data_IF_563635480887
#
_entry.id   IF_563635480887
#
_cell.length_a   1.000
_cell.length_b   1.000
_cell.length_c   1.000
_cell.angle_alpha   90.00
_cell.angle_beta   90.00
_cell.angle_gamma   90.00
#
_symmetry.space_group_name_H-M   'P 1'
#
loop_
_entity.id
_entity.type
_entity.pdbx_description
1 polymer ?
#
# COMPACT_ATOMS: atom_id res chain seq x y z
N UNK A 1 -20.91 13.55 -3.50
CA UNK A 1 -19.53 12.61 -3.55
C UNK A 1 -19.17 12.36 -2.00
N UNK A 2 -18.88 11.09 -1.27
CA UNK A 2 -18.55 11.54 -0.23
C UNK A 2 -17.00 11.70 -0.46
N UNK A 3 -16.52 12.91 0.00
CA UNK A 3 -15.03 13.26 0.27
C UNK A 3 -14.18 12.16 0.61
N UNK A 4 -14.13 10.99 0.98
CA UNK A 4 -13.73 9.66 2.20
C UNK A 4 -13.18 8.96 0.77
N UNK A 5 -14.56 8.84 -0.30
CA UNK A 5 -14.13 7.72 -1.00
C UNK A 5 -13.10 8.38 -1.98
N UNK A 6 -12.47 9.46 -2.27
CA UNK A 6 -10.98 9.63 -2.47
C UNK A 6 -9.77 9.27 -2.41
N UNK A 7 -9.79 8.58 -0.89
CA UNK A 7 -8.74 8.42 -0.47
C UNK A 7 -8.67 6.74 -0.48
N UNK A 8 -7.51 6.19 -0.72
CA UNK A 8 -7.54 4.31 -0.95
C UNK A 8 -6.65 4.01 0.35
N UNK A 9 -6.76 2.87 0.63
CA UNK A 9 -5.22 2.33 1.63
C UNK A 9 -3.76 2.54 0.93
N UNK A 10 -3.02 3.03 1.56
CA UNK A 10 -1.92 2.95 0.94
C UNK A 10 -1.49 4.11 0.10
N UNK A 11 -2.25 5.21 0.02
CA UNK A 11 -2.03 6.64 -0.14
C UNK A 11 -1.45 7.64 0.59
N UNK A 12 -0.41 8.74 0.46
CA UNK A 12 0.06 9.40 1.24
C UNK A 12 -1.03 10.63 1.35
N UNK A 13 -0.57 11.10 2.86
CA UNK A 13 -1.62 12.49 2.96
C UNK A 13 -0.59 13.65 4.14
N UNK A 14 -0.49 14.83 3.66
CA UNK A 14 0.32 15.58 3.94
C UNK A 14 -0.55 16.27 4.98
N UNK A 15 -0.75 17.20 6.41
CA UNK A 15 -1.12 17.73 7.33
C UNK A 15 -1.17 18.64 7.73
N UNK A 16 -2.43 19.27 7.76
CA UNK A 16 -2.28 20.83 8.51
C UNK A 16 -1.73 21.26 9.63
N UNK A 17 -1.55 21.85 10.66
CA UNK A 17 -1.14 22.45 11.29
C UNK A 17 -2.03 22.20 12.68
N UNK A 18 -3.50 21.81 12.72
CA UNK A 18 -4.72 21.82 12.93
C UNK A 18 -4.54 20.66 12.72
N UNK A 19 -4.55 19.18 11.81
CA UNK A 19 -3.77 17.64 12.58
C UNK A 19 -3.50 17.61 12.90
N UNK A 20 -1.65 18.58 13.01
CA UNK A 20 -1.41 17.75 13.88
C UNK A 20 -1.61 18.15 15.79
N UNK A 21 -2.00 19.10 15.73
CA UNK A 21 -2.46 19.52 16.89
C UNK A 21 -3.79 18.78 17.33
N UNK A 22 -4.43 18.31 16.63
CA UNK A 22 -5.49 17.26 17.14
C UNK A 22 -4.97 15.84 17.61
N UNK A 23 -3.84 15.49 16.76
CA UNK A 23 -3.23 14.29 16.71
C UNK A 23 -2.47 14.23 18.13
N UNK A 24 -1.16 15.54 18.60
CA UNK A 24 -0.74 15.64 19.66
C UNK A 24 -1.26 15.37 21.24
N UNK A 25 -2.40 16.18 20.97
CA UNK A 25 -3.52 16.09 22.07
C UNK A 25 -4.10 14.55 22.72
N UNK A 26 -4.02 13.77 21.38
CA UNK A 26 -4.97 12.15 21.85
C UNK A 26 -3.47 11.60 22.00
N UNK A 27 -1.89 11.85 21.59
CA UNK A 27 -1.14 11.19 21.34
C UNK A 27 -0.22 11.32 22.53
N UNK A 28 -0.10 10.60 23.88
CA UNK A 28 0.99 10.97 24.35
C UNK A 28 2.45 10.37 24.36
N UNK A 29 2.04 8.72 23.74
CA UNK A 29 3.08 8.08 23.55
C UNK A 29 4.00 8.50 22.53
N UNK A 30 5.49 8.51 22.25
CA UNK A 30 6.33 8.64 21.19
C UNK A 30 6.15 10.08 20.99
N UNK A 31 5.68 10.80 21.65
CA UNK A 31 5.85 12.75 20.59
C UNK A 31 6.86 12.70 20.11
N UNK A 32 8.27 12.31 20.66
CA UNK A 32 9.37 12.63 19.50
C UNK A 32 9.40 12.66 18.14
N UNK A 33 9.16 10.88 18.13
CA UNK A 33 9.01 10.66 16.20
C UNK A 33 7.79 11.17 16.33
N UNK A 34 6.92 11.94 16.25
CA UNK A 34 5.69 12.81 15.64
C UNK A 34 6.04 13.76 15.99
N UNK A 35 7.07 14.28 15.83
CA UNK A 35 6.75 15.95 16.03
C UNK A 35 8.22 16.01 15.10
N UNK A 36 9.16 14.66 14.95
CA UNK A 36 10.35 14.94 13.88
C UNK A 36 9.35 14.77 12.66
N UNK A 37 8.63 14.11 12.50
CA UNK A 37 7.57 13.48 11.34
C UNK A 37 6.63 14.61 11.27
N UNK A 38 6.30 15.67 11.57
CA UNK A 38 5.83 17.30 11.44
C UNK A 38 7.10 17.71 10.95
N UNK A 39 8.15 18.14 11.79
CA UNK A 39 9.18 19.12 11.03
C UNK A 39 10.19 19.29 10.18
N UNK A 40 10.08 17.49 9.61
CA UNK A 40 10.61 16.98 8.37
C UNK A 40 9.14 16.49 7.13
N UNK A 41 8.05 17.10 7.86
CA UNK A 41 6.72 17.42 6.42
C UNK A 41 6.35 16.10 6.05
N UNK A 42 7.04 15.40 6.41
CA UNK A 42 6.61 13.24 5.76
C UNK A 42 4.99 13.12 5.81
N UNK A 43 4.60 12.35 5.02
CA UNK A 43 3.37 12.22 4.84
C UNK A 43 2.83 11.39 5.45
N UNK A 44 1.65 10.97 6.15
CA UNK A 44 1.01 9.92 6.80
C UNK A 44 0.55 8.80 6.00
N UNK A 45 0.49 7.49 5.54
CA UNK A 45 -0.19 6.95 5.17
C UNK A 45 -1.75 6.61 5.21
N UNK A 46 -2.51 6.59 4.18
CA UNK A 46 -3.86 6.13 4.63
C UNK A 46 -3.95 4.50 5.12
N UNK A 47 -5.09 4.28 5.58
CA UNK A 47 -5.38 2.83 6.52
C UNK A 47 -6.37 2.93 6.20
N UNK A 48 -6.92 1.41 6.30
CA UNK A 48 -8.02 1.10 6.42
C UNK A 48 -9.12 1.60 7.68
N UNK A 49 -10.56 1.63 7.36
CA UNK A 49 -10.89 2.73 8.26
C UNK A 49 -11.42 1.87 9.25
N UNK A 50 -11.58 2.39 10.63
CA UNK A 50 -11.78 1.78 11.71
C UNK A 50 -13.38 1.85 11.92
N UNK A 51 -14.02 0.78 12.76
CA UNK A 51 -15.79 1.30 13.36
C UNK A 51 -16.05 2.91 13.59
N UNK A 52 -14.93 3.06 14.61
CA UNK A 52 -15.35 4.67 15.14
C UNK A 52 -14.81 5.75 15.04
N UNK A 53 -14.52 5.68 13.43
CA UNK A 53 -14.39 6.71 12.47
C UNK A 53 -15.68 7.42 11.86
N UNK A 54 -15.46 8.92 12.48
CA UNK A 54 -16.58 9.73 12.04
C UNK A 54 -16.59 10.02 10.19
N UNK A 55 -17.90 10.14 10.16
CA UNK A 55 -17.38 10.23 8.02
C UNK A 55 -17.41 11.33 7.76
N UNK A 56 -16.60 11.94 8.46
CA UNK A 56 -15.49 13.17 7.77
C UNK A 56 -14.13 12.64 8.37
N UNK A 57 -13.88 11.51 8.67
CA UNK A 57 -12.52 11.43 9.36
C UNK A 57 -11.74 9.90 8.32
N UNK A 58 -10.36 10.26 7.86
CA UNK A 58 -9.30 9.30 7.45
C UNK A 58 -8.12 8.54 8.51
N UNK A 59 -8.58 7.66 8.59
CA UNK A 59 -8.03 6.75 9.21
C UNK A 59 -6.08 6.60 8.91
N UNK A 60 -5.10 6.86 9.43
CA UNK A 60 -3.75 6.93 8.95
C UNK A 60 -2.99 6.42 9.93
N UNK A 61 -1.86 6.40 9.43
CA UNK A 61 -0.75 5.55 10.35
C UNK A 61 0.74 6.31 10.03
N UNK A 62 1.90 6.43 10.85
CA UNK A 62 2.98 6.44 11.44
C UNK A 62 3.92 5.64 11.59
N UNK A 63 4.56 4.68 10.52
CA UNK A 63 5.68 3.60 10.78
C UNK A 63 7.47 5.05 11.20
N UNK A 64 7.54 4.78 12.34
CA UNK A 64 8.35 5.48 13.31
C UNK A 64 9.44 4.91 13.63
N UNK A 65 11.08 5.48 12.88
CA UNK A 65 12.12 4.80 13.13
C UNK A 65 12.90 5.92 13.98
N UNK A 66 12.74 5.27 15.50
CA UNK A 66 13.34 6.30 16.69
C UNK A 66 14.83 6.39 16.88
N UNK A 67 15.50 6.60 17.26
CA UNK A 67 16.81 7.15 17.71
C UNK A 67 17.42 5.83 18.59
N UNK A 68 16.59 5.01 19.56
CA UNK A 68 16.63 3.79 20.16
C UNK A 68 16.71 2.54 19.16
N UNK A 69 16.34 2.44 18.66
CA UNK A 69 16.07 1.50 17.13
C UNK A 69 14.57 1.02 16.97
N UNK A 70 13.95 1.90 18.10
CA UNK A 70 12.76 0.77 17.72
C UNK A 70 11.57 1.38 16.63
N UNK A 71 10.79 0.71 16.31
CA UNK A 71 9.75 1.12 15.36
C UNK A 71 8.68 1.20 15.52
N UNK A 72 7.80 2.17 16.48
CA UNK A 72 6.82 1.53 16.43
C UNK A 72 5.41 2.51 15.68
N UNK A 73 4.32 1.54 15.38
CA UNK A 73 3.55 1.98 14.53
C UNK A 73 2.58 2.98 15.17
N UNK A 74 2.45 4.23 14.78
CA UNK A 74 1.36 4.97 15.18
C UNK A 74 -0.09 4.97 14.61
N UNK A 75 -1.43 4.87 14.98
CA UNK A 75 -2.48 4.77 14.34
C UNK A 75 -2.91 6.51 14.88
N UNK A 76 -3.77 6.68 13.98
CA UNK A 76 -4.27 8.37 14.19
C UNK A 76 -5.16 8.32 13.30
N UNK A 77 -6.52 9.74 13.61
CA UNK A 77 -7.31 9.71 12.70
C UNK A 77 -7.12 11.07 12.35
N UNK A 78 -7.63 11.63 11.53
CA UNK A 78 -7.72 13.30 11.06
C UNK A 78 -8.83 13.66 10.13
N UNK A 79 -9.58 14.88 10.08
CA UNK A 79 -10.62 14.89 9.17
C UNK A 79 -10.15 15.45 7.91
N UNK A 80 -10.91 15.17 6.96
CA UNK A 80 -10.78 15.80 4.98
C UNK A 80 -10.22 16.54 5.08
N UNK A 81 -10.62 17.85 5.94
CA UNK A 81 -10.59 19.66 5.61
C UNK A 81 -9.07 19.75 6.43
N UNK A 82 -8.67 18.57 7.44
CA UNK A 82 -6.97 18.95 7.52
C UNK A 82 -6.06 18.51 6.91
N UNK A 83 -6.47 17.79 5.55
CA UNK A 83 -5.66 17.02 4.20
C UNK A 83 -5.18 17.97 3.65
N UNK A 84 -4.17 19.01 3.39
CA UNK A 84 -3.51 20.09 2.42
C UNK A 84 -3.24 19.35 0.80
N UNK A 85 -2.64 17.43 0.95
CA UNK A 85 -2.05 17.33 -0.13
C UNK A 85 -2.65 15.93 -0.07
N UNK A 86 -3.12 14.79 -1.36
CA UNK A 86 -3.33 13.89 -0.84
C UNK A 86 -2.43 13.37 -2.47
N UNK A 87 -1.75 12.29 -2.18
CA UNK A 87 -1.10 11.19 -3.31
C UNK A 87 -1.15 9.95 -3.24
N UNK A 88 -1.35 9.04 -4.26
CA UNK A 88 -1.25 7.57 -4.54
C UNK A 88 0.00 7.29 -3.96
N UNK A 89 0.27 6.29 -3.56
CA UNK A 89 1.25 5.31 -3.35
C UNK A 89 2.11 5.30 -4.37
N UNK A 90 3.67 5.67 -4.27
CA UNK A 90 4.90 5.90 -4.78
C UNK A 90 4.99 4.98 -5.95
N UNK A 91 5.08 5.61 -7.38
CA UNK A 91 5.54 4.37 -8.23
C UNK A 91 7.28 3.57 -8.50
N UNK A 92 6.84 2.46 -8.82
CA UNK A 92 8.22 1.48 -8.43
C UNK A 92 9.32 2.29 -8.81
N UNK A 93 9.26 2.82 -10.41
CA UNK A 93 10.60 3.66 -10.45
C UNK A 93 10.79 4.63 -9.88
N UNK A 94 10.35 5.23 -9.20
CA UNK A 94 10.54 6.70 -8.06
C UNK A 94 11.80 5.90 -6.91
N UNK A 95 11.01 4.46 -6.31
CA UNK A 95 12.00 4.63 -5.25
C UNK A 95 13.41 3.68 -5.60
N UNK A 96 13.29 2.95 -6.87
CA UNK A 96 14.26 2.15 -7.32
C UNK A 96 15.70 2.65 -6.75
N UNK A 97 16.05 3.82 -7.02
CA UNK A 97 17.43 4.37 -6.37
C UNK A 97 17.67 4.28 -5.03
N UNK A 98 16.69 4.27 -4.34
CA UNK A 98 17.30 3.78 -3.02
C UNK A 98 16.82 2.55 -1.91
N UNK A 99 16.68 1.60 -3.18
CA UNK A 99 16.81 0.12 -2.86
C UNK A 99 17.88 -0.34 -2.87
N UNK A 100 17.80 -1.22 -2.02
CA UNK A 100 19.00 -2.27 -2.33
C UNK A 100 20.09 -2.68 -3.20
N UNK A 101 21.30 -2.43 -3.81
CA UNK A 101 22.16 -2.26 -4.56
C UNK A 101 21.24 -3.63 -5.63
N UNK A 102 21.69 -4.84 -4.92
CA UNK A 102 21.26 -6.19 -5.21
C UNK A 102 20.13 -6.41 -5.69
N UNK A 103 18.83 -5.32 -5.74
CA UNK A 103 17.90 -5.26 -6.11
C UNK A 103 17.50 -4.53 -7.63
N UNK A 104 18.22 -3.50 -7.37
CA UNK A 104 18.07 -2.24 -8.49
C UNK A 104 17.66 -3.32 -9.87
N UNK A 105 18.94 -3.55 -10.35
CA UNK A 105 18.68 -4.39 -11.74
C UNK A 105 17.53 -4.91 -11.95
N UNK A 106 17.29 -5.98 -11.09
CA UNK A 106 15.79 -6.47 -11.58
C UNK A 106 14.93 -5.91 -10.98
N UNK A 107 14.35 -4.61 -10.34
CA UNK A 107 13.50 -3.74 -10.45
C UNK A 107 13.56 -3.09 -11.35
N UNK A 108 14.47 -2.39 -12.13
CA UNK A 108 14.45 -1.56 -13.26
C UNK A 108 13.78 -2.41 -14.27
N UNK A 109 13.86 -4.21 -14.28
CA UNK A 109 13.82 -4.86 -15.32
C UNK A 109 12.19 -5.25 -15.61
N UNK A 110 11.62 -4.94 -14.16
CA UNK A 110 10.47 -5.10 -13.96
C UNK A 110 9.96 -4.27 -14.18
N UNK A 111 10.48 -2.89 -13.79
CA UNK A 111 9.16 -1.70 -14.21
C UNK A 111 9.36 -1.64 -16.13
N UNK A 112 10.46 -2.27 -16.18
CA UNK A 112 10.32 -1.33 -18.08
C UNK A 112 9.36 -2.68 -18.16
N UNK A 113 9.38 -4.18 -18.10
CA UNK A 113 8.74 -5.12 -18.42
C UNK A 113 7.34 -4.81 -18.26
N UNK A 114 7.09 -4.40 -17.17
CA UNK A 114 5.37 -3.76 -16.44
C UNK A 114 4.94 -2.63 -17.44
N UNK A 115 5.77 -1.85 -17.19
CA UNK A 115 5.37 -0.62 -18.26
C UNK A 115 5.09 -1.04 -19.94
N UNK A 116 6.11 -1.68 -20.14
CA UNK A 116 5.62 -2.55 -21.49
C UNK A 116 4.44 -3.44 -21.85
N UNK A 117 4.12 -3.93 -20.58
CA UNK A 117 2.69 -4.92 -20.83
C UNK A 117 1.52 -3.78 -20.26
N UNK A 118 1.37 -2.81 -20.07
CA UNK A 118 0.76 -1.44 -19.71
C UNK A 118 -0.07 -1.45 -18.00
N UNK A 119 0.97 -2.34 -17.53
CA UNK A 119 1.25 -2.66 -15.73
C UNK A 119 1.58 -1.44 -15.10
N UNK A 120 1.26 -0.52 -14.38
CA UNK A 120 1.73 0.20 -13.41
C UNK A 120 1.74 -0.20 -12.44
N UNK A 121 2.80 -0.35 -12.02
CA UNK A 121 3.69 -1.12 -10.48
C UNK A 121 3.79 0.26 -9.44
N UNK A 122 3.12 -0.09 -8.30
CA UNK A 122 3.09 1.19 -7.11
C UNK A 122 3.79 -0.06 -6.30
N UNK A 123 4.26 1.32 -5.29
CA UNK A 123 5.31 0.73 -3.96
C UNK A 123 4.53 1.35 -2.56
N UNK A 124 4.34 0.47 -1.69
CA UNK A 124 4.06 0.97 -0.09
C UNK A 124 4.85 0.21 1.18
N UNK A 125 4.96 0.49 2.25
CA UNK A 125 5.55 -0.32 3.22
C UNK A 125 7.43 0.06 2.82
N UNK A 126 8.13 -0.36 3.68
CA UNK A 126 9.46 -0.20 4.38
C UNK A 126 10.07 0.54 3.15
N UNK A 127 10.17 0.12 1.38
CA UNK A 127 10.60 0.90 0.66
C UNK A 127 10.01 2.16 0.07
N UNK A 128 9.04 2.05 0.48
CA UNK A 128 8.43 3.40 0.15
C UNK A 128 8.74 4.93 1.22
N UNK A 129 8.87 3.81 2.76
CA UNK A 129 9.12 4.89 3.54
C UNK A 129 10.62 5.30 3.74
N UNK A 130 11.76 4.55 3.37
CA UNK A 130 13.04 4.83 2.88
C UNK A 130 13.01 5.50 2.23
N UNK A 131 12.26 5.87 0.80
CA UNK A 131 12.54 7.16 0.01
C UNK A 131 11.85 8.39 0.67
N UNK A 132 10.50 7.95 1.22
CA UNK A 132 9.72 9.56 1.79
C UNK A 132 10.71 10.03 2.95
N UNK A 133 11.13 9.11 3.81
CA UNK A 133 12.16 9.99 4.80
C UNK A 133 13.43 9.82 4.86
N UNK A 134 14.33 9.41 4.03
CA UNK A 134 15.71 9.24 3.43
C UNK A 134 16.14 8.07 4.95
N UNK A 135 15.14 7.35 5.83
CA UNK A 135 15.81 6.53 6.96
C UNK A 135 15.77 5.51 6.48
N UNK A 136 16.76 4.51 7.12
CA UNK A 136 16.69 3.25 7.08
C UNK A 136 15.46 2.89 7.61
N UNK A 137 14.83 1.96 6.77
CA UNK A 137 13.24 1.21 7.31
C UNK A 137 13.56 -0.05 6.77
N UNK A 138 14.82 -0.45 5.69
CA UNK A 138 14.82 -2.23 5.41
C UNK A 138 15.93 -2.59 6.02
N UNK A 139 15.48 -3.85 6.19
CA UNK A 139 16.72 -4.64 6.95
C UNK A 139 16.50 -6.18 5.88
N UNK A 140 17.34 -7.24 6.17
CA UNK A 140 17.35 -8.87 6.06
C UNK A 140 16.05 -9.11 5.64
N UNK A 141 15.20 -9.28 6.64
CA UNK A 141 14.12 -9.68 6.45
C UNK A 141 12.96 -8.94 5.93
N UNK A 142 13.20 -7.72 5.21
CA UNK A 142 12.23 -6.98 4.58
C UNK A 142 12.00 -7.43 3.11
N UNK A 143 10.92 -6.78 2.56
CA UNK A 143 9.81 -7.40 1.54
C UNK A 143 9.73 -6.13 0.58
N UNK A 144 9.66 -6.19 -0.30
CA UNK A 144 9.22 -5.22 -1.84
C UNK A 144 7.80 -5.12 -1.65
N UNK A 145 7.20 -4.04 -0.93
CA UNK A 145 5.57 -4.69 -1.67
C UNK A 145 4.72 -3.78 -2.29
N UNK A 146 4.17 -4.76 -3.25
CA UNK A 146 4.33 -3.99 -4.88
C UNK A 146 2.67 -3.73 -4.59
N UNK A 147 2.24 -2.73 -5.29
CA UNK A 147 0.55 -2.66 -5.58
C UNK A 147 0.27 -2.44 -6.98
N UNK A 148 -0.32 -3.48 -7.24
CA UNK A 148 -0.54 -3.00 -8.85
C UNK A 148 -2.61 -3.34 -8.99
N UNK A 149 -3.40 -2.15 -10.19
CA UNK A 149 -4.13 -1.75 -10.36
C UNK A 149 -5.17 -2.32 -12.03
N UNK A 150 -5.60 -3.90 -12.31
CA UNK A 150 -5.44 -4.46 -12.99
C UNK A 150 -6.61 -3.54 -13.84
N UNK A 151 -6.82 -3.28 -15.25
CA UNK A 151 -8.07 -2.62 -15.69
C UNK A 151 -8.81 -3.63 -16.27
N UNK A 152 -8.25 -4.77 -16.62
CA UNK A 152 -9.04 -5.90 -17.19
C UNK A 152 -8.22 -7.18 -17.13
N UNK A 153 -8.91 -8.09 -17.52
CA UNK A 153 -8.70 -9.45 -17.24
C UNK A 153 -6.92 -10.56 -17.85
N UNK A 154 -6.57 -9.52 -19.03
CA UNK A 154 -5.39 -9.30 -19.36
C UNK A 154 -4.36 -8.43 -18.40
N UNK A 155 -4.53 -7.57 -18.05
CA UNK A 155 -3.77 -7.01 -17.19
C UNK A 155 -3.51 -7.39 -16.46
N UNK A 156 -4.58 -8.36 -15.32
CA UNK A 156 -4.45 -9.12 -14.21
C UNK A 156 -3.43 -10.03 -14.33
N UNK A 157 -3.55 -11.08 -15.68
CA UNK A 157 -3.16 -12.35 -15.96
C UNK A 157 -1.11 -11.35 -16.73
N UNK A 158 -0.91 -10.57 -16.75
CA UNK A 158 0.18 -9.93 -17.30
C UNK A 158 1.00 -9.37 -16.04
N UNK A 159 0.33 -8.72 -15.09
CA UNK A 159 0.72 -8.34 -13.52
C UNK A 159 1.25 -9.50 -13.04
N UNK A 160 0.35 -10.53 -12.56
CA UNK A 160 0.62 -11.10 -11.77
C UNK A 160 1.96 -12.52 -12.50
N UNK A 161 1.62 -12.79 -13.48
CA UNK A 161 2.96 -13.50 -14.71
C UNK A 161 4.18 -12.58 -13.99
N UNK A 162 4.47 -11.65 -14.64
CA UNK A 162 5.66 -10.95 -14.35
C UNK A 162 6.01 -10.81 -12.82
N UNK A 163 5.14 -10.73 -11.61
CA UNK A 163 5.56 -10.51 -10.11
C UNK A 163 5.82 -11.99 -9.84
N UNK A 164 5.24 -13.28 -10.71
CA UNK A 164 5.68 -14.53 -10.03
C UNK A 164 6.97 -14.88 -10.73
N UNK A 165 7.89 -14.49 -11.74
CA UNK A 165 8.87 -14.35 -12.64
C UNK A 165 10.16 -13.75 -11.28
N UNK A 166 9.41 -12.43 -11.33
CA UNK A 166 11.20 -11.79 -10.35
C UNK A 166 11.07 -12.10 -8.94
N UNK A 167 9.72 -12.71 -8.52
CA UNK A 167 9.68 -13.15 -6.96
C UNK A 167 11.21 -13.84 -6.73
N UNK A 168 11.56 -14.37 -7.95
CA UNK A 168 12.88 -15.49 -7.46
C UNK A 168 13.78 -15.07 -7.47
N UNK A 169 14.04 -13.90 -7.81
CA UNK A 169 15.45 -12.97 -7.54
C UNK A 169 15.01 -11.89 -6.85
N UNK A 170 14.02 -11.75 -6.09
CA UNK A 170 13.98 -10.68 -5.19
C UNK A 170 12.82 -10.61 -4.10
N UNK A 171 12.55 -10.02 -2.99
CA UNK A 171 11.51 -10.75 -2.08
C UNK A 171 10.69 -9.92 -2.17
N UNK A 172 9.51 -9.84 -3.55
CA UNK A 172 8.11 -9.10 -4.06
C UNK A 172 7.45 -9.61 -2.68
N UNK A 173 6.49 -9.07 -2.34
CA UNK A 173 5.33 -9.05 -1.74
C UNK A 173 4.62 -8.02 -2.13
N UNK A 174 2.94 -8.08 -1.92
CA UNK A 174 1.98 -6.96 -2.05
C UNK A 174 1.07 -7.50 -2.28
N UNK A 175 -0.03 -6.17 -2.97
CA UNK A 175 -1.76 -6.45 -3.16
C UNK A 175 -1.96 -6.33 -4.82
N UNK A 176 -2.76 -6.90 -5.04
CA UNK A 176 -3.53 -6.80 -6.35
C UNK A 176 -5.26 -5.79 -6.18
N UNK A 177 -5.01 -4.71 -6.38
CA UNK A 177 -6.37 -4.13 -6.18
C UNK A 177 -7.37 -3.72 -7.24
N UNK A 178 -8.68 -4.60 -7.01
CA UNK A 178 -9.59 -4.17 -8.42
C UNK A 178 -10.38 -3.04 -8.16
N UNK A 179 -10.90 -2.76 -9.42
CA UNK A 179 -12.04 -1.60 -9.71
C UNK A 179 -12.85 -0.96 -8.01
N UNK A 180 -13.15 -1.75 -7.63
CA UNK A 180 -13.95 -1.32 -6.31
C UNK A 180 -13.40 -1.03 -5.07
N UNK A 181 -11.90 -1.42 -5.25
CA UNK A 181 -10.85 -0.97 -3.83
C UNK A 181 -10.78 -2.19 -2.96
N UNK A 182 -10.86 -3.54 -3.74
CA UNK A 182 -10.96 -4.21 -3.00
C UNK A 182 -9.58 -5.33 -3.35
N UNK A 183 -8.80 -5.56 -1.73
CA UNK A 183 -7.40 -5.87 -2.46
C UNK A 183 -7.34 -7.29 -1.73
N UNK A 184 -6.30 -8.12 -2.60
CA UNK A 184 -5.66 -9.64 -2.37
C UNK A 184 -4.24 -9.53 -2.28
N UNK A 185 -3.45 -10.57 -1.20
CA UNK A 185 -2.47 -10.61 -1.74
C UNK A 185 -2.19 -11.32 -2.92
N UNK A 186 -1.33 -10.59 -4.17
CA UNK A 186 -1.08 -11.49 -5.04
C UNK A 186 -0.08 -13.02 -5.29
N UNK A 187 0.15 -13.65 -3.92
CA UNK A 187 0.63 -15.05 -3.82
C UNK A 187 -0.38 -15.74 -3.46
N UNK A 188 -1.23 -15.22 -2.34
CA UNK A 188 -2.52 -15.89 -2.06
C UNK A 188 -3.10 -15.72 -3.65
N UNK A 189 -3.60 -15.14 -4.38
CA UNK A 189 -4.19 -15.23 -5.41
C UNK A 189 -3.95 -16.35 -6.47
N UNK A 190 -1.82 -16.62 -6.33
CA UNK A 190 -1.64 -17.63 -7.41
C UNK A 190 -1.49 -18.55 -6.72
N UNK A 191 -1.73 -19.14 -5.33
CA UNK A 191 -1.50 -20.15 -4.60
C UNK A 191 -2.86 -20.76 -4.52
N UNK A 192 -4.20 -19.83 -4.82
CA UNK A 192 -5.47 -20.77 -4.94
C UNK A 192 -5.92 -21.35 -6.64
N UNK A 193 -5.16 -20.84 -7.54
CA UNK A 193 -4.56 -21.85 -8.71
C UNK A 193 -4.24 -22.77 -9.19
N UNK A 194 -3.50 -22.93 -7.76
CA UNK A 194 -2.81 -24.12 -7.90
C UNK A 194 -3.51 -25.67 -7.57
N UNK A 195 -4.48 -25.23 -6.79
CA UNK A 195 -5.26 -26.13 -6.50
C UNK A 195 -6.54 -27.02 -7.54
N UNK A 196 -6.11 -28.35 -8.12
CA UNK A 196 -6.92 -28.98 -9.54
C UNK A 196 -8.26 -29.07 -9.20
N UNK A 197 -9.00 -29.02 -8.22
CA UNK A 197 -10.67 -29.23 -8.22
C UNK A 197 -11.83 -28.47 -7.53
N UNK A 198 -10.90 -26.97 -7.20
CA UNK A 198 -11.55 -25.86 -6.48
C UNK A 198 -12.10 -24.90 -7.53
N UNK A 199 -12.58 -25.42 -9.13
CA UNK A 199 -12.82 -24.67 -9.94
C UNK A 199 -13.79 -23.22 -10.24
N UNK A 200 -14.60 -23.04 -8.54
CA UNK A 200 -16.13 -22.17 -8.74
C UNK A 200 -15.50 -21.51 -7.90
N UNK A 201 -15.29 -21.65 -6.50
CA UNK A 201 -15.67 -20.81 -5.45
C UNK A 201 -14.09 -21.47 -4.68
N UNK A 202 -13.15 -20.68 -5.26
CA UNK A 202 -11.53 -20.21 -4.47
C UNK A 202 -12.23 -19.23 -3.90
N UNK A 203 -12.22 -19.62 -2.43
CA UNK A 203 -11.71 -17.95 -1.07
C UNK A 203 -10.76 -17.42 -1.11
N UNK A 204 -10.22 -16.25 -1.04
CA UNK A 204 -9.71 -15.75 -1.07
C UNK A 204 -9.49 -14.33 -0.25
N UNK A 205 -8.37 -14.29 0.73
CA UNK A 205 -9.13 -13.11 1.74
C UNK A 205 -8.76 -11.50 0.89
N UNK A 206 -10.23 -11.18 0.90
CA UNK A 206 -10.16 -9.48 0.46
C UNK A 206 -10.03 -8.78 1.51
N UNK A 207 -9.19 -7.81 1.47
CA UNK A 207 -9.03 -6.48 2.37
C UNK A 207 -9.93 -4.91 1.13
N UNK A 208 -10.67 -4.59 1.71
CA UNK A 208 -11.16 -2.78 1.72
C UNK A 208 -10.95 -1.96 2.25
N UNK A 209 -11.35 -0.82 1.83
CA UNK A 209 -11.17 0.38 3.24
C UNK A 209 -12.02 -0.03 4.53
N UNK A 210 -12.97 -0.74 4.42
CA UNK A 210 -13.85 -1.15 5.44
C UNK A 210 -13.91 -2.37 6.63
N UNK A 211 -13.30 -3.29 5.48
CA UNK A 211 -13.44 -4.89 6.39
C UNK A 211 -12.10 -5.66 5.79
N UNK A 212 -12.15 -6.98 6.19
CA UNK A 212 -11.35 -7.99 5.51
C UNK A 212 -12.34 -9.41 5.86
N UNK A 213 -12.44 -9.67 4.78
CA UNK A 213 -13.42 -10.95 4.63
C UNK A 213 -13.11 -11.98 3.24
N UNK A 214 -13.53 -13.29 3.34
CA UNK A 214 -13.62 -13.98 2.48
C UNK A 214 -14.05 -14.22 1.22
N UNK A 215 -14.31 -14.04 -0.04
CA UNK A 215 -14.50 -13.96 -1.33
C UNK A 215 -14.07 -14.95 -2.40
N UNK A 216 -15.16 -15.44 -2.85
CA UNK A 216 -14.72 -16.59 -4.17
C UNK A 216 -14.25 -15.33 -4.97
N UNK A 217 -12.93 -15.46 -5.84
CA UNK A 217 -12.08 -15.09 -6.80
C UNK A 217 -13.03 -14.24 -7.85
N UNK A 218 -14.42 -15.19 -8.90
CA UNK A 218 -14.36 -14.91 -9.62
C UNK A 218 -15.75 -13.81 -9.03
N UNK A 219 -16.09 -13.20 -8.01
CA UNK A 219 -16.20 -11.93 -7.50
C UNK A 219 -15.68 -10.69 -7.86
N UNK A 220 -14.37 -11.14 -7.95
CA UNK A 220 -13.21 -9.76 -8.64
C UNK A 220 -12.72 -9.75 -9.34
N UNK A 221 -13.23 -10.99 -10.11
CA UNK A 221 -12.59 -10.45 -12.08
C UNK A 221 -13.82 -10.15 -12.42
N UNK A 222 -15.15 -10.79 -12.35
CA UNK A 222 -16.36 -9.69 -12.22
C UNK A 222 -16.30 -8.63 -12.48
N UNK A 223 -15.50 -7.71 -11.05
CA UNK A 223 -14.94 -6.12 -11.45
C UNK A 223 -14.61 -5.94 -12.68
N UNK A 224 -13.70 -6.52 -12.95
CA UNK A 224 -13.38 -5.77 -14.45
C UNK A 224 -13.51 -6.02 -15.62
N UNK A 225 -14.67 -6.62 -15.76
CA UNK A 225 -15.52 -6.50 -17.15
C UNK A 225 -16.20 -4.84 -17.26
N UNK A 226 -16.56 -4.27 -15.63
CA UNK A 226 -17.69 -3.35 -15.89
C UNK A 226 -17.00 -1.85 -16.28
N UNK A 227 -15.47 -2.18 -16.11
CA UNK A 227 -14.83 -0.84 -16.27
C UNK A 227 -14.61 -0.59 -18.27
#
# INVERSE_FOLDING_TARGET
>A
MDQIEQFQRHDLVWLSDQAWSDIFSRQTQNSEGLQRWQHEEWPAVVLRRDAEAADDEVCIGFDLSLTDGRKPYIFARTRVEYIIEHQSSLSLSTVIPVAPVAWQTALRELNLEATAAGVRLRVYGALALQFLTGLNYLDTNSRIDILFRPQDHKHLVAGLTLLQRYREHMPLDGEVIFPRGQAVSWKEWLLSDSVPDAAQDQLVLVKDMYQARLLPKHVLTESLHET
#
